data_IF_380181772286
#
_entry.id   IF_380181772286
#
_cell.length_a   1.000
_cell.length_b   1.000
_cell.length_c   1.000
_cell.angle_alpha   90.00
_cell.angle_beta   90.00
_cell.angle_gamma   90.00
#
_symmetry.space_group_name_H-M   'P 1'
#
loop_
_entity.id
_entity.type
_entity.pdbx_description
1 polymer ?
#
# COMPACT_ATOMS: atom_id res chain seq x y z
N UNK A 1 -30.49 3.65 -7.57
CA UNK A 1 -29.88 2.40 -7.80
C UNK A 1 -28.49 2.99 -7.91
N UNK A 2 -27.99 3.85 -9.00
CA UNK A 2 -26.79 4.22 -9.26
C UNK A 2 -25.86 5.65 -8.33
N UNK A 3 -26.99 6.05 -7.20
CA UNK A 3 -26.50 7.07 -6.17
C UNK A 3 -26.19 6.17 -5.22
N UNK A 4 -27.01 4.84 -4.48
CA UNK A 4 -25.94 4.57 -3.73
C UNK A 4 -25.11 3.74 -3.63
N UNK A 5 -24.61 3.05 -5.17
CA UNK A 5 -23.23 2.52 -5.62
C UNK A 5 -22.48 3.58 -5.97
N UNK A 6 -22.38 4.69 -6.10
CA UNK A 6 -21.15 6.19 -5.93
C UNK A 6 -20.69 5.89 -4.74
N UNK A 7 -22.11 6.29 -3.73
CA UNK A 7 -21.43 6.72 -2.46
C UNK A 7 -20.95 5.72 -2.09
N UNK A 8 -21.10 4.04 -1.96
CA UNK A 8 -20.19 2.91 -1.51
C UNK A 8 -19.00 3.14 -1.95
N UNK A 9 -18.96 3.46 -3.38
CA UNK A 9 -17.17 3.35 -4.01
C UNK A 9 -16.60 4.76 -3.30
N UNK A 10 -17.24 5.92 -3.27
CA UNK A 10 -16.72 6.89 -2.78
C UNK A 10 -16.24 6.60 -1.29
N UNK A 11 -16.84 6.12 0.06
CA UNK A 11 -16.50 5.07 1.21
C UNK A 11 -15.93 4.38 1.28
N UNK A 12 -15.66 3.61 -0.16
CA UNK A 12 -14.43 2.49 0.13
C UNK A 12 -13.05 3.15 -0.12
N UNK A 13 -12.76 4.01 -1.26
CA UNK A 13 -12.09 4.86 -1.72
C UNK A 13 -11.46 5.87 -0.62
N UNK A 14 -12.20 6.33 -0.12
CA UNK A 14 -11.93 7.16 1.37
C UNK A 14 -11.31 6.51 2.53
N UNK A 15 -12.01 5.47 2.63
CA UNK A 15 -11.14 4.03 3.39
C UNK A 15 -9.61 3.82 3.28
N UNK A 16 -9.64 3.33 2.16
CA UNK A 16 -8.27 3.46 1.72
C UNK A 16 -7.54 4.28 1.50
N UNK A 17 -7.74 5.44 1.40
CA UNK A 17 -6.84 6.67 1.51
C UNK A 17 -6.19 6.98 3.00
N UNK A 18 -7.26 6.34 3.67
CA UNK A 18 -6.96 6.83 5.67
C UNK A 18 -6.25 5.38 5.58
N UNK A 19 -6.44 4.65 5.18
CA UNK A 19 -5.47 3.75 6.06
C UNK A 19 -4.61 3.32 5.33
N UNK A 20 -4.07 3.93 4.10
CA UNK A 20 -2.77 4.35 3.57
C UNK A 20 -1.95 5.41 4.21
N UNK A 21 -2.77 6.60 4.52
CA UNK A 21 -2.07 7.93 5.80
C UNK A 21 -1.63 7.14 6.92
N UNK A 22 -2.61 6.75 7.44
CA UNK A 22 -2.11 6.46 8.93
C UNK A 22 -1.20 5.47 9.17
N UNK A 23 -1.03 4.07 8.39
CA UNK A 23 -0.27 3.57 8.13
C UNK A 23 1.35 3.52 8.10
N UNK A 24 1.21 4.76 7.38
CA UNK A 24 2.72 5.59 7.15
C UNK A 24 3.13 6.80 8.13
N UNK A 25 2.33 6.99 9.12
CA UNK A 25 2.35 7.75 10.04
C UNK A 25 3.17 6.86 11.52
N UNK A 26 2.37 5.21 11.22
CA UNK A 26 3.18 4.76 11.88
C UNK A 26 4.65 3.90 11.84
N UNK A 27 4.52 3.91 10.62
CA UNK A 27 6.03 3.47 10.37
C UNK A 27 7.24 3.57 10.49
N UNK A 28 8.02 2.82 11.11
CA UNK A 28 9.90 2.82 11.99
C UNK A 28 9.38 3.81 13.15
N UNK A 29 8.51 3.96 13.95
CA UNK A 29 8.00 4.82 14.70
C UNK A 29 9.44 4.99 16.14
N UNK A 30 9.40 6.55 15.79
CA UNK A 30 10.82 7.07 17.08
C UNK A 30 12.07 5.91 16.11
N UNK A 31 11.99 5.79 15.51
CA UNK A 31 13.56 4.59 14.55
C UNK A 31 13.23 3.79 15.27
N UNK A 32 12.41 2.89 15.95
CA UNK A 32 12.73 1.57 16.55
C UNK A 32 12.18 0.35 15.63
N UNK A 33 11.72 0.40 14.38
CA UNK A 33 11.17 -0.27 13.60
C UNK A 33 12.80 -1.20 13.55
N UNK A 34 12.54 -2.70 13.23
CA UNK A 34 13.66 -3.55 13.15
C UNK A 34 12.91 -4.38 12.10
N UNK A 35 12.15 -4.25 11.31
CA UNK A 35 11.72 -5.69 10.34
C UNK A 35 11.42 -4.58 9.19
N UNK A 36 11.97 -5.25 7.76
CA UNK A 36 12.15 -4.67 6.60
C UNK A 36 11.16 -5.49 5.78
N UNK A 37 10.02 -4.79 5.13
CA UNK A 37 8.68 -5.78 4.85
C UNK A 37 8.33 -4.99 3.27
N UNK A 38 8.15 -6.25 2.42
CA UNK A 38 8.03 -6.22 1.36
C UNK A 38 6.31 -6.45 0.44
N UNK A 39 5.93 -5.96 0.36
CA UNK A 39 4.10 -5.72 0.09
C UNK A 39 3.84 -6.20 -1.56
N UNK A 40 3.33 -7.38 -1.54
CA UNK A 40 2.78 -7.33 -3.42
C UNK A 40 1.41 -7.44 -3.49
N UNK A 41 1.13 -6.48 -4.82
CA UNK A 41 -0.40 -6.17 -4.41
C UNK A 41 -0.78 -5.57 -3.29
N UNK A 42 -0.49 -4.38 -3.09
CA UNK A 42 -0.74 -3.89 -1.83
C UNK A 42 -2.13 -3.23 -2.36
N UNK A 43 -3.32 -3.36 -1.99
CA UNK A 43 -4.36 -2.73 -1.96
C UNK A 43 -4.37 -1.81 -0.80
N UNK A 44 -3.76 -0.90 -0.66
CA UNK A 44 -3.99 0.24 0.19
C UNK A 44 -3.24 0.19 1.88
N UNK A 45 -2.20 0.42 1.90
CA UNK A 45 -1.41 -0.15 3.01
C UNK A 45 -1.12 -0.95 3.21
N UNK A 46 -0.36 -0.96 4.49
CA UNK A 46 0.38 -2.89 5.25
C UNK A 46 -1.06 -3.73 5.58
N UNK A 47 -1.19 -4.45 5.14
CA UNK A 47 -2.14 -5.60 5.43
C UNK A 47 -2.39 -5.82 7.12
N UNK A 48 -3.23 -6.14 7.90
CA UNK A 48 -3.12 -7.19 9.13
C UNK A 48 -2.59 -8.10 8.88
N UNK A 49 -1.81 -8.27 9.98
CA UNK A 49 -1.39 -7.28 11.45
C UNK A 49 -0.44 -6.87 11.31
N UNK A 50 0.33 -6.34 10.35
CA UNK A 50 1.00 -5.40 10.02
C UNK A 50 1.24 -3.93 10.43
N UNK A 51 -0.70 -3.55 9.76
CA UNK A 51 -0.80 -2.62 9.88
C UNK A 51 -1.03 -2.11 11.33
N UNK A 52 -1.66 -3.14 12.62
CA UNK A 52 -1.89 -2.81 13.68
C UNK A 52 -0.60 -2.58 14.08
N UNK A 53 0.67 -3.15 13.68
CA UNK A 53 2.06 -2.85 14.25
C UNK A 53 3.10 -2.59 13.23
N UNK A 54 2.71 -1.44 12.61
CA UNK A 54 3.70 -0.64 11.75
C UNK A 54 4.94 -0.15 12.45
N UNK A 55 4.97 -0.07 13.65
CA UNK A 55 5.89 0.52 14.56
C UNK A 55 7.36 -0.21 14.89
N UNK A 56 6.92 -1.42 14.02
CA UNK A 56 7.66 -2.29 14.13
C UNK A 56 8.62 -2.90 12.64
N UNK A 57 8.34 -2.39 11.71
CA UNK A 57 8.52 -2.19 10.06
C UNK A 57 9.52 -0.99 10.45
N UNK A 58 10.79 -1.02 9.68
CA UNK A 58 11.64 -0.04 9.96
C UNK A 58 11.55 0.32 8.59
N UNK A 59 11.37 -0.31 7.17
CA UNK A 59 11.07 0.21 6.07
C UNK A 59 10.17 -0.68 5.10
N UNK A 60 9.52 -0.47 4.18
CA UNK A 60 8.41 -1.17 3.70
C UNK A 60 8.34 -0.67 1.94
N UNK A 61 8.71 -1.72 1.89
CA UNK A 61 8.52 -1.85 -0.23
C UNK A 61 7.36 -2.41 -0.54
N UNK A 62 7.19 -1.72 -1.73
CA UNK A 62 5.04 -2.02 -2.21
C UNK A 62 5.62 -2.20 -3.41
N UNK A 63 4.97 -3.07 -4.16
CA UNK A 63 4.22 -3.02 -5.68
C UNK A 63 2.88 -3.13 -5.75
N UNK A 64 2.66 -2.26 -6.58
CA UNK A 64 0.87 -1.94 -7.15
C UNK A 64 0.40 -1.31 -8.05
N UNK A 65 -0.04 -2.01 -9.50
CA UNK A 65 0.16 -1.49 -10.39
C UNK A 65 -0.33 -0.05 -10.59
N UNK A 66 -1.48 0.19 -9.90
CA UNK A 66 -1.95 0.90 -9.91
C UNK A 66 -2.28 2.47 -9.34
N UNK A 67 -1.22 2.16 -8.33
CA UNK A 67 -0.73 3.21 -7.14
C UNK A 67 0.62 3.91 -8.16
N UNK A 68 0.39 5.36 -7.80
CA UNK A 68 1.78 6.30 -8.40
C UNK A 68 3.12 5.55 -7.98
N UNK A 69 4.39 5.61 -8.24
CA UNK A 69 5.55 5.71 -7.87
C UNK A 69 6.10 6.93 -6.47
N UNK A 70 6.06 6.35 -5.27
CA UNK A 70 6.56 7.25 -4.32
C UNK A 70 7.61 6.69 -3.76
N UNK A 71 8.28 7.48 -2.86
CA UNK A 71 9.49 7.55 -2.08
C UNK A 71 9.82 8.18 -0.78
N UNK A 72 9.68 8.10 0.56
CA UNK A 72 10.71 8.27 1.41
C UNK A 72 11.41 7.49 2.42
N UNK A 73 11.51 7.76 3.73
CA UNK A 73 12.72 7.37 4.49
C UNK A 73 12.31 5.93 4.37
N UNK A 74 11.45 5.97 4.87
CA UNK A 74 10.86 4.55 5.58
C UNK A 74 9.87 4.03 4.81
N UNK A 75 9.63 4.10 3.68
CA UNK A 75 9.10 3.39 2.56
C UNK A 75 9.37 3.71 0.90
N UNK A 76 9.05 2.59 0.09
CA UNK A 76 9.01 2.69 -1.58
C UNK A 76 8.02 2.33 -1.97
N UNK A 77 7.34 2.65 -3.31
CA UNK A 77 6.22 1.83 -3.74
C UNK A 77 6.23 2.09 -5.35
N UNK A 78 6.19 1.27 -6.08
CA UNK A 78 6.26 0.71 -7.52
C UNK A 78 4.87 0.28 -7.84
N UNK A 79 4.85 1.32 -9.03
CA UNK A 79 4.08 0.64 -9.79
C UNK A 79 4.05 -0.30 -10.88
N UNK A 80 4.69 -1.14 -10.10
CA UNK A 80 4.93 -2.66 -11.04
C UNK A 80 4.22 -3.84 -10.26
N UNK A 81 3.84 -4.82 -11.12
CA UNK A 81 3.65 -6.00 -10.41
C UNK A 81 5.03 -6.69 -10.85
N UNK A 82 5.40 -7.88 -9.57
CA UNK A 82 6.02 -8.92 -9.35
C UNK A 82 6.15 -9.96 -10.35
N UNK A 83 7.02 -10.20 -11.29
CA UNK A 83 6.98 -11.06 -12.60
C UNK A 83 8.64 -12.09 -12.34
N UNK A 84 8.24 -13.04 -13.08
CA UNK A 84 9.79 -13.81 -13.09
C UNK A 84 10.80 -13.37 -14.33
N UNK A 85 10.11 -12.44 -14.66
CA UNK A 85 10.99 -11.55 -15.94
C UNK A 85 10.50 -9.99 -16.15
N UNK A 86 11.36 -9.04 -16.84
CA UNK A 86 11.17 -8.01 -16.64
C UNK A 86 10.59 -7.71 -18.00
N UNK A 87 9.48 -7.38 -17.91
CA UNK A 87 8.50 -6.97 -19.40
C UNK A 87 7.35 -6.22 -19.07
N UNK A 88 6.91 -5.98 -20.02
CA UNK A 88 5.72 -4.91 -19.92
C UNK A 88 4.54 -5.28 -20.84
N UNK A 89 3.40 -5.79 -19.95
CA UNK A 89 2.24 -6.28 -20.25
C UNK A 89 1.20 -5.59 -19.86
N UNK A 90 -0.20 -5.77 -20.70
CA UNK A 90 -1.55 -5.07 -20.65
C UNK A 90 -1.99 -6.02 -18.85
N UNK A 91 -1.86 -4.94 -17.72
CA UNK A 91 -2.62 -5.39 -16.30
C UNK A 91 -3.98 -5.29 -16.57
N UNK A 92 -4.69 -6.19 -15.97
CA UNK A 92 -6.20 -6.03 -15.58
C UNK A 92 -6.94 -6.38 -14.69
N UNK A 93 -7.15 -5.64 -13.70
CA UNK A 93 -8.07 -6.54 -12.22
C UNK A 93 -9.63 -6.81 -12.82
N UNK A 94 -9.31 -7.78 -12.13
CA UNK A 94 -11.16 -8.38 -12.15
C UNK A 94 -11.92 -7.60 -11.05
#
# INVERSE_FOLDING_TARGET
MVRKILNKLERLFNKYIRSKIDSRFKLNYKGKGIINFIDIGSVGGLPEPWNSNAHKVKFLLNFEPNDEPRKSENFMTYNTAVWETEEVRSFYIY
#
